data_IF_851409678538
#
_entry.id   IF_851409678538
#
_cell.length_a   1.000
_cell.length_b   1.000
_cell.length_c   1.000
_cell.angle_alpha   90.00
_cell.angle_beta   90.00
_cell.angle_gamma   90.00
#
_symmetry.space_group_name_H-M   'P 1'
#
loop_
_entity.id
_entity.type
_entity.pdbx_description
1 polymer ?
#
# COMPACT_ATOMS: atom_id res chain seq x y z
N UNK A 1 -21.81 -10.16 -27.02
CA UNK A 1 -20.98 -11.24 -26.52
C UNK A 1 -19.34 -10.54 -26.70
N UNK A 2 -18.88 -9.39 -26.78
CA UNK A 2 -17.45 -9.01 -26.92
C UNK A 2 -17.12 -8.15 -25.61
N UNK A 3 -18.09 -7.78 -25.13
CA UNK A 3 -17.61 -6.54 -24.15
C UNK A 3 -17.51 -7.64 -22.58
N UNK A 4 -17.83 -8.76 -22.72
CA UNK A 4 -17.52 -9.55 -21.16
C UNK A 4 -16.05 -10.03 -21.57
N UNK A 5 -15.34 -10.25 -22.74
CA UNK A 5 -13.77 -10.50 -22.36
C UNK A 5 -13.14 -9.21 -22.70
N UNK A 6 -13.47 -7.68 -22.30
CA UNK A 6 -12.35 -6.92 -22.16
C UNK A 6 -12.56 -6.77 -20.53
N UNK A 7 -13.86 -7.10 -19.75
CA UNK A 7 -13.37 -6.87 -18.24
C UNK A 7 -12.55 -7.85 -17.63
N UNK A 8 -12.00 -8.94 -18.45
CA UNK A 8 -10.81 -9.92 -17.62
C UNK A 8 -9.73 -10.11 -17.35
N UNK A 9 -9.13 -8.94 -18.50
CA UNK A 9 -7.81 -8.98 -18.49
C UNK A 9 -6.79 -7.59 -17.33
N UNK A 10 -7.92 -6.45 -16.92
CA UNK A 10 -7.24 -5.75 -16.03
C UNK A 10 -7.79 -5.69 -14.32
N UNK A 11 -7.86 -6.54 -13.52
CA UNK A 11 -8.18 -6.72 -11.98
C UNK A 11 -7.58 -5.69 -11.18
N UNK A 12 -6.48 -4.50 -11.35
CA UNK A 12 -6.51 -3.67 -10.96
C UNK A 12 -5.59 -2.88 -11.64
N UNK A 13 -4.98 -1.40 -11.39
CA UNK A 13 -4.39 -0.15 -12.16
C UNK A 13 -3.94 0.54 -10.89
N UNK A 14 -2.41 0.73 -11.39
CA UNK A 14 -1.81 1.55 -10.31
C UNK A 14 -1.60 3.14 -11.00
N UNK A 15 -2.86 4.31 -10.71
CA UNK A 15 -2.40 5.67 -11.23
C UNK A 15 -1.61 6.43 -9.89
N UNK A 16 -0.93 6.92 -11.15
CA UNK A 16 0.21 7.68 -10.49
C UNK A 16 -0.41 9.07 -9.93
N UNK A 17 -0.28 10.03 -8.66
CA UNK A 17 -1.41 11.13 -8.74
C UNK A 17 0.43 12.50 -9.04
N UNK A 18 -0.63 13.18 -10.08
CA UNK A 18 0.06 14.07 -11.14
C UNK A 18 0.39 15.48 -9.93
N UNK A 19 1.81 15.27 -9.61
CA UNK A 19 2.65 16.40 -9.00
C UNK A 19 2.76 17.61 -9.67
N UNK A 20 1.18 18.12 -9.85
CA UNK A 20 1.57 19.68 -10.17
C UNK A 20 1.45 20.83 -8.57
N UNK A 21 3.11 21.01 -8.85
CA UNK A 21 3.37 22.09 -8.48
C UNK A 21 4.02 22.48 -6.70
N UNK A 22 5.24 22.03 -6.69
CA UNK A 22 5.80 22.14 -4.90
C UNK A 22 5.05 21.25 -4.18
N UNK A 23 4.41 20.30 -4.01
CA UNK A 23 3.72 19.39 -3.29
C UNK A 23 4.63 17.83 -3.12
N UNK A 24 5.23 18.37 -2.30
CA UNK A 24 6.43 16.65 -2.15
C UNK A 24 4.84 15.99 -1.45
N UNK A 25 4.62 15.03 -2.66
CA UNK A 25 4.09 14.11 -1.43
C UNK A 25 4.58 13.83 0.01
N UNK A 26 4.39 14.31 0.99
CA UNK A 26 4.80 13.81 2.59
C UNK A 26 4.03 12.64 2.69
N UNK A 27 4.45 11.50 2.47
CA UNK A 27 4.54 10.72 3.29
C UNK A 27 4.75 10.70 4.38
N UNK A 28 4.07 10.44 5.19
CA UNK A 28 4.25 10.86 6.93
C UNK A 28 4.71 9.25 7.92
N UNK A 29 5.70 8.99 7.69
CA UNK A 29 6.19 7.47 8.09
C UNK A 29 6.23 7.85 9.89
N UNK A 30 4.65 7.59 10.19
CA UNK A 30 4.68 7.93 11.67
C UNK A 30 4.87 6.26 12.62
N UNK A 31 5.76 5.64 12.11
CA UNK A 31 6.18 4.57 13.22
C UNK A 31 7.09 5.11 14.09
N UNK A 32 6.82 4.33 15.36
CA UNK A 32 7.95 4.32 16.44
C UNK A 32 8.94 4.23 16.10
N UNK A 33 9.88 4.43 15.75
CA UNK A 33 11.40 4.42 15.39
C UNK A 33 11.84 3.46 16.86
N UNK A 34 12.54 2.33 16.49
CA UNK A 34 12.93 1.62 17.88
C UNK A 34 14.47 1.69 17.00
N UNK A 35 14.98 2.92 17.16
CA UNK A 35 16.37 3.20 17.01
C UNK A 35 17.13 2.02 17.86
N UNK A 36 17.23 0.78 17.99
CA UNK A 36 18.29 0.18 18.25
C UNK A 36 19.14 -0.84 17.96
N UNK A 37 20.16 -0.32 17.10
CA UNK A 37 21.08 -0.95 16.86
C UNK A 37 22.34 -0.25 15.99
N UNK A 38 23.21 0.48 17.14
CA UNK A 38 24.46 0.82 16.67
C UNK A 38 24.73 1.00 17.90
N UNK A 39 25.72 -0.16 18.65
CA UNK A 39 27.46 0.19 19.38
C UNK A 39 27.55 -1.42 19.63
N UNK A 40 28.13 -1.82 18.52
CA UNK A 40 29.29 -3.10 19.29
C UNK A 40 29.83 -2.37 20.75
N UNK A 41 29.78 -2.27 21.85
CA UNK A 41 30.40 -2.20 22.78
C UNK A 41 30.63 -3.55 23.91
N UNK A 42 31.71 -4.00 24.21
CA UNK A 42 32.18 -4.79 25.18
C UNK A 42 31.73 -4.68 26.65
N UNK A 43 31.33 -5.66 27.26
CA UNK A 43 31.19 -5.29 28.55
C UNK A 43 29.96 -4.88 29.44
N UNK A 44 29.78 -5.46 30.27
CA UNK A 44 29.01 -5.28 31.55
C UNK A 44 27.73 -6.18 31.95
N UNK A 45 26.96 -7.04 32.63
CA UNK A 45 26.26 -7.82 32.83
C UNK A 45 25.34 -7.09 34.21
N UNK A 46 24.20 -6.28 33.57
CA UNK A 46 23.20 -6.01 34.64
C UNK A 46 21.82 -5.97 33.72
N UNK A 47 21.28 -6.75 34.93
CA UNK A 47 19.63 -7.09 34.76
C UNK A 47 18.57 -5.96 34.08
N UNK A 48 18.62 -5.63 32.90
CA UNK A 48 17.21 -4.83 32.45
C UNK A 48 16.30 -5.52 31.84
N UNK A 49 15.11 -5.46 33.25
CA UNK A 49 13.90 -5.93 33.33
C UNK A 49 13.45 -5.42 31.55
N UNK A 50 13.22 -4.69 30.41
CA UNK A 50 12.77 -4.40 29.80
C UNK A 50 11.54 -4.48 29.64
N UNK A 51 10.17 -4.02 30.13
CA UNK A 51 8.85 -3.47 29.95
C UNK A 51 8.99 -3.49 28.37
N UNK A 52 8.48 -4.17 27.40
CA UNK A 52 8.58 -4.81 26.45
C UNK A 52 7.13 -3.92 26.36
N UNK A 53 7.07 -2.20 26.41
CA UNK A 53 6.04 -1.65 25.91
C UNK A 53 5.10 -2.04 24.48
N UNK A 54 4.32 -2.91 24.65
CA UNK A 54 3.43 -3.46 23.61
C UNK A 54 2.98 -1.85 22.58
N UNK A 55 3.62 -2.21 21.13
CA UNK A 55 3.61 -0.81 20.37
C UNK A 55 1.60 -0.76 20.70
N UNK A 56 1.32 0.87 20.83
CA UNK A 56 0.58 0.69 21.60
C UNK A 56 -0.37 0.83 19.74
N UNK A 57 -0.61 0.07 19.65
CA UNK A 57 -1.34 -0.57 17.66
C UNK A 57 -2.42 1.06 17.78
N UNK A 58 -1.72 1.99 17.25
CA UNK A 58 -2.93 3.12 16.87
C UNK A 58 -3.90 2.75 16.05
N UNK A 59 -5.55 2.56 16.47
CA UNK A 59 -6.75 2.07 15.97
C UNK A 59 -6.52 2.52 14.89
N UNK A 60 -6.83 1.16 13.70
CA UNK A 60 -6.64 1.68 12.15
C UNK A 60 -8.19 2.02 11.79
N UNK A 61 -8.04 3.52 11.42
CA UNK A 61 -9.02 3.88 10.80
C UNK A 61 -8.90 4.22 9.51
N UNK A 62 -7.55 3.00 8.68
CA UNK A 62 -7.28 3.48 7.30
C UNK A 62 -8.18 2.85 6.21
N UNK A 63 -9.46 1.78 7.23
CA UNK A 63 -10.64 0.78 6.28
C UNK A 63 -9.61 -0.45 5.95
N UNK A 64 -8.73 -0.73 5.92
CA UNK A 64 -7.60 -1.94 5.49
C UNK A 64 -7.99 -3.20 7.20
N UNK A 65 -8.29 -4.55 6.37
CA UNK A 65 -8.50 -5.07 7.87
C UNK A 65 -6.30 -4.73 8.37
N UNK A 66 -6.80 -5.67 9.69
CA UNK A 66 -5.68 -5.25 10.59
C UNK A 66 -4.54 -5.72 10.40
N UNK A 67 -4.42 -7.49 10.22
CA UNK A 67 -3.67 -8.13 9.68
C UNK A 67 -2.99 -7.65 8.53
N UNK A 68 -3.60 -7.24 7.42
CA UNK A 68 -3.37 -6.83 5.74
C UNK A 68 -2.30 -5.08 6.32
N UNK A 69 -2.56 -4.57 6.96
CA UNK A 69 -1.85 -3.30 7.79
C UNK A 69 -1.08 -3.73 8.26
N UNK A 70 -0.55 -4.14 8.85
CA UNK A 70 0.03 -4.82 9.99
C UNK A 70 0.76 -5.76 9.03
N UNK A 71 0.92 -6.26 8.25
CA UNK A 71 2.09 -7.01 7.07
C UNK A 71 2.37 -6.38 6.49
N UNK A 72 1.76 -5.30 5.63
CA UNK A 72 2.54 -4.36 4.60
C UNK A 72 3.43 -3.24 5.43
N UNK A 73 3.15 -2.90 6.47
CA UNK A 73 3.80 -2.04 7.33
C UNK A 73 5.50 -2.52 8.01
N UNK A 74 5.50 -3.87 8.12
CA UNK A 74 6.59 -4.90 8.43
C UNK A 74 7.21 -5.40 7.30
N UNK A 75 6.03 -5.54 6.16
CA UNK A 75 7.13 -6.14 4.61
C UNK A 75 7.87 -4.55 3.90
N UNK A 76 6.76 -3.85 4.14
CA UNK A 76 7.22 -2.12 3.12
C UNK A 76 8.26 -1.57 4.00
N UNK A 77 8.52 -1.59 5.51
CA UNK A 77 8.76 -0.61 6.38
C UNK A 77 8.45 0.69 6.38
N UNK A 78 7.37 0.79 5.77
CA UNK A 78 6.17 2.21 5.64
C UNK A 78 5.43 2.17 6.27
N UNK A 79 4.79 3.21 6.94
CA UNK A 79 3.58 3.57 7.75
C UNK A 79 2.18 3.20 6.86
N UNK A 80 1.00 2.50 6.97
CA UNK A 80 0.06 2.74 6.61
C UNK A 80 -1.42 3.55 6.97
N UNK A 81 -0.57 4.25 8.34
CA UNK A 81 -2.20 5.42 8.71
C UNK A 81 -2.88 5.88 8.42
N UNK A 82 -1.89 6.52 6.80
CA UNK A 82 -2.42 8.16 5.92
C UNK A 82 -3.81 7.38 5.00
N UNK A 83 -3.37 6.18 4.40
CA UNK A 83 -3.89 5.20 3.48
C UNK A 83 -5.55 5.29 3.91
N UNK A 84 -6.57 5.05 2.93
CA UNK A 84 -7.97 5.25 3.08
C UNK A 84 -8.82 4.41 1.76
N UNK A 85 -9.22 3.44 2.58
CA UNK A 85 -9.51 2.73 1.66
C UNK A 85 -11.31 3.13 0.96
N UNK A 86 -11.74 3.09 -0.18
CA UNK A 86 -13.17 3.59 -0.15
C UNK A 86 -14.01 2.09 -0.68
N UNK A 87 -14.36 1.30 -0.22
CA UNK A 87 -15.25 -0.06 -0.08
C UNK A 87 -16.70 0.75 -1.14
N UNK A 88 -16.93 -0.26 -1.79
CA UNK A 88 -18.22 -0.24 -2.65
C UNK A 88 -18.51 1.26 -3.34
N UNK A 89 -17.27 1.56 -3.70
CA UNK A 89 -16.59 2.73 -4.96
C UNK A 89 -17.58 2.14 -6.34
N UNK A 90 -18.00 3.80 -6.84
CA UNK A 90 -18.38 3.52 -7.87
C UNK A 90 -17.15 3.78 -8.87
N UNK A 91 -15.89 4.65 -8.48
CA UNK A 91 -14.58 5.43 -8.99
C UNK A 91 -14.10 4.59 -9.98
N UNK A 92 -13.60 2.80 -9.84
CA UNK A 92 -13.03 1.79 -10.72
C UNK A 92 -14.19 1.98 -11.91
N UNK A 93 -15.17 1.90 -12.24
CA UNK A 93 -16.10 1.71 -13.69
C UNK A 93 -15.45 2.98 -14.03
N UNK A 94 -15.48 3.74 -13.75
CA UNK A 94 -15.30 5.03 -14.71
C UNK A 94 -13.87 4.86 -15.59
N UNK A 95 -12.98 3.69 -15.18
CA UNK A 95 -11.57 3.94 -16.15
C UNK A 95 -11.34 2.22 -15.87
N UNK A 96 -12.59 1.85 -16.24
CA UNK A 96 -13.08 -0.11 -16.37
C UNK A 96 -11.31 -0.87 -15.66
N UNK A 97 -11.50 -0.32 -14.39
CA UNK A 97 -11.03 -1.29 -13.29
C UNK A 97 -12.06 -2.15 -12.46
N UNK A 98 -11.35 -3.01 -11.59
CA UNK A 98 -12.05 -3.46 -10.30
C UNK A 98 -11.86 -2.69 -9.07
N UNK A 99 -10.65 -2.35 -9.12
CA UNK A 99 -10.09 -1.45 -7.88
C UNK A 99 -8.63 -0.85 -8.72
N UNK A 100 -8.64 0.02 -8.02
CA UNK A 100 -7.13 1.27 -8.02
C UNK A 100 -6.83 1.79 -7.02
N UNK A 101 -5.60 2.02 -7.01
CA UNK A 101 -4.98 2.93 -6.19
C UNK A 101 -4.36 4.09 -6.73
N UNK A 102 -4.48 5.37 -6.03
CA UNK A 102 -4.15 6.86 -6.32
C UNK A 102 -3.63 7.37 -5.16
N UNK A 103 -2.46 7.34 -4.90
CA UNK A 103 -1.61 8.06 -3.55
C UNK A 103 -1.83 7.23 -2.55
N UNK A 104 -2.34 7.52 -1.49
CA UNK A 104 -3.33 6.94 -0.36
C UNK A 104 -4.69 6.11 -0.54
N UNK A 105 -4.69 7.06 -1.48
CA UNK A 105 -6.74 6.55 -1.32
C UNK A 105 -6.73 5.23 -2.35
N UNK A 106 -7.30 4.48 -2.05
CA UNK A 106 -7.32 2.93 -2.31
C UNK A 106 -9.32 2.95 -2.64
N UNK A 107 -9.60 2.61 -4.00
CA UNK A 107 -10.65 2.05 -4.50
C UNK A 107 -11.13 0.79 -4.62
N UNK A 108 -12.38 0.57 -3.93
CA UNK A 108 -12.47 -0.98 -4.61
C UNK A 108 -13.86 -1.15 -5.01
N UNK A 109 -14.08 -1.30 -6.20
CA UNK A 109 -15.96 -1.60 -6.72
C UNK A 109 -16.19 -2.92 -5.75
N UNK A 110 -18.07 -2.86 -5.53
CA UNK A 110 -18.89 -3.90 -4.84
C UNK A 110 -18.41 -5.21 -4.88
N UNK A 111 -17.77 -5.80 -3.54
CA UNK A 111 -17.95 -7.44 -4.13
C UNK A 111 -16.33 -7.64 -5.02
N UNK A 112 -15.47 -6.88 -4.67
CA UNK A 112 -14.29 -6.83 -5.37
C UNK A 112 -12.96 -6.43 -4.09
N UNK A 113 -13.48 -6.98 -2.88
CA UNK A 113 -12.24 -6.50 -1.59
C UNK A 113 -11.28 -7.21 -1.73
N UNK A 114 -11.20 -8.77 -2.43
CA UNK A 114 -9.97 -9.53 -2.78
C UNK A 114 -8.80 -8.80 -3.26
N UNK A 115 -9.11 -7.68 -3.88
CA UNK A 115 -7.87 -6.77 -4.91
C UNK A 115 -7.27 -6.03 -3.57
N UNK A 116 -8.20 -5.96 -2.37
CA UNK A 116 -7.21 -4.82 -1.46
C UNK A 116 -5.80 -4.98 -1.20
N UNK A 117 -5.62 -6.45 -0.68
CA UNK A 117 -3.89 -6.59 -0.40
C UNK A 117 -2.94 -6.05 -1.66
N UNK A 118 -3.72 -6.76 -3.02
CA UNK A 118 -2.68 -6.05 -4.36
C UNK A 118 -2.34 -4.40 -4.14
N UNK A 119 -3.84 -3.49 -4.40
CA UNK A 119 -3.62 -2.24 -4.45
C UNK A 119 -3.12 -2.03 -2.87
N UNK A 120 -2.99 -2.20 -1.87
CA UNK A 120 -2.61 -1.66 -0.76
C UNK A 120 -0.97 -2.30 -1.12
N UNK A 121 0.23 -3.12 -1.74
CA UNK A 121 1.46 -3.11 -1.79
C UNK A 121 1.86 -2.22 -2.81
N UNK A 122 1.33 -1.30 -3.38
CA UNK A 122 0.64 -0.25 -4.57
C UNK A 122 1.16 0.73 -4.09
N UNK A 123 0.46 1.09 -2.75
CA UNK A 123 0.77 2.15 -1.97
C UNK A 123 2.39 1.95 -1.23
N UNK A 124 2.38 1.14 -1.08
CA UNK A 124 4.12 0.79 -0.62
C UNK A 124 5.21 1.38 -1.87
N UNK A 125 4.60 0.69 -2.49
CA UNK A 125 5.41 1.27 -4.04
C UNK A 125 5.90 2.60 -4.24
N UNK A 126 4.39 3.14 -4.19
CA UNK A 126 4.46 4.50 -4.60
C UNK A 126 5.35 5.56 -3.10
N UNK A 127 5.29 5.18 -2.34
CA UNK A 127 5.79 5.65 -0.87
C UNK A 127 7.13 5.53 -1.18
N UNK A 128 7.94 4.31 -1.73
CA UNK A 128 9.30 4.13 -2.28
C UNK A 128 9.73 4.76 -3.07
N UNK A 129 9.16 5.39 -3.68
CA UNK A 129 9.15 6.46 -4.80
C UNK A 129 9.95 5.40 -6.62
N UNK A 130 9.65 3.96 -6.20
CA UNK A 130 10.07 3.49 -7.26
C UNK A 130 8.73 2.79 -8.76
N UNK A 131 7.73 3.99 -8.31
CA UNK A 131 7.01 3.49 -9.58
C UNK A 131 6.69 5.17 -10.32
N UNK A 132 7.45 5.17 -11.46
CA UNK A 132 8.03 6.07 -12.51
C UNK A 132 6.55 5.49 -13.48
N UNK A 133 5.86 6.90 -14.45
CA UNK A 133 4.25 6.85 -14.96
C UNK A 133 5.31 6.17 -16.18
N UNK A 134 4.63 5.09 -16.48
CA UNK A 134 4.80 4.04 -17.81
C UNK A 134 4.09 4.52 -19.38
N UNK A 135 2.49 5.19 -18.75
CA UNK A 135 2.06 5.05 -19.45
C UNK A 135 0.85 5.91 -19.31
N UNK A 136 -0.41 6.07 -20.06
CA UNK A 136 -1.14 6.86 -19.80
C UNK A 136 -3.07 6.41 -19.60
N UNK A 137 -3.45 6.85 -19.16
CA UNK A 137 -5.25 6.09 -19.01
C UNK A 137 -5.72 7.21 -18.82
N UNK A 138 -6.61 7.79 -19.67
CA UNK A 138 -7.95 8.86 -19.61
C UNK A 138 -6.76 10.22 -19.66
N UNK A 139 -5.88 10.52 -19.63
CA UNK A 139 -4.75 11.53 -19.45
C UNK A 139 -4.55 11.26 -18.04
N UNK A 140 -4.76 10.28 -17.06
CA UNK A 140 -4.28 9.81 -15.83
C UNK A 140 -2.73 9.16 -15.84
N UNK A 141 -1.69 9.48 -15.48
CA UNK A 141 -0.44 8.45 -15.76
C UNK A 141 -0.27 7.15 -14.86
N UNK A 142 -0.05 6.02 -15.19
CA UNK A 142 0.00 4.87 -15.29
C UNK A 142 1.03 3.83 -15.09
N UNK A 143 1.40 2.92 -14.09
CA UNK A 143 2.59 2.58 -14.05
C UNK A 143 1.99 1.13 -14.53
N UNK A 144 2.86 0.07 -15.79
CA UNK A 144 1.96 -0.69 -16.25
C UNK A 144 3.31 -2.01 -16.28
N UNK A 145 4.31 -1.98 -15.25
CA UNK A 145 5.63 -2.59 -15.41
C UNK A 145 5.09 -3.94 -14.54
N UNK A 146 5.33 -5.19 -15.74
CA UNK A 146 4.97 -6.38 -15.14
C UNK A 146 5.71 -6.87 -13.78
N UNK A 147 7.09 -6.67 -13.54
CA UNK A 147 7.73 -6.41 -12.59
C UNK A 147 6.87 -6.01 -11.22
N UNK A 148 6.38 -4.97 -11.37
CA UNK A 148 5.94 -4.26 -10.41
C UNK A 148 4.53 -4.50 -9.80
N UNK A 149 3.85 -5.25 -10.60
CA UNK A 149 2.22 -5.83 -10.61
C UNK A 149 2.53 -7.57 -9.82
N UNK A 150 3.70 -8.16 -10.82
CA UNK A 150 4.09 -9.55 -9.77
C UNK A 150 4.45 -8.91 -8.58
N UNK A 151 4.72 -8.43 -8.32
CA UNK A 151 5.46 -7.98 -6.68
C UNK A 151 4.21 -7.94 -6.10
N UNK A 152 3.33 -6.78 -6.59
CA UNK A 152 1.82 -6.44 -5.92
C UNK A 152 1.51 -7.64 -5.57
N UNK A 153 1.41 -8.62 -6.42
CA UNK A 153 0.45 -10.33 -6.37
C UNK A 153 1.27 -10.43 -4.94
N UNK A 154 2.55 -10.99 -5.28
CA UNK A 154 3.06 -11.75 -3.92
C UNK A 154 3.17 -11.30 -3.13
N UNK A 155 3.19 -10.22 -2.43
CA UNK A 155 3.88 -8.84 -1.15
C UNK A 155 2.31 -9.03 -0.29
N UNK A 156 1.46 -8.30 -1.57
CA UNK A 156 0.02 -8.57 -1.16
C UNK A 156 -0.61 -9.80 -0.71
N UNK A 157 -0.41 -10.43 -1.32
CA UNK A 157 -0.55 -12.24 -0.44
C UNK A 157 -0.02 -12.50 0.21
N UNK A 158 1.27 -12.12 0.55
CA UNK A 158 2.10 -12.86 2.19
C UNK A 158 1.16 -11.66 2.95
N UNK A 159 1.38 -10.46 2.79
CA UNK A 159 1.08 -9.34 3.94
C UNK A 159 -0.12 -9.77 4.28
N UNK A 160 -1.26 -10.63 3.46
CA UNK A 160 -2.96 -10.72 3.82
C UNK A 160 -2.98 -11.32 5.08
N UNK A 161 -1.48 -12.35 4.80
CA UNK A 161 -1.26 -13.95 5.62
C UNK A 161 -0.84 -13.77 6.96
N UNK A 162 -0.23 -12.28 7.32
CA UNK A 162 -0.02 -12.21 8.90
C UNK A 162 -0.67 -12.41 9.98
#
# INVERSE_FOLDING_TARGET
METEKVYQEKTARTFLQKLEGNGTLQFVDNRPQNEALQRLGEDDEEALQGKFEQPIQKKNETGMPDNLKTGIEDLSGFAMDDVRVHYNSDNPATVQALAYTQGTDIHVAPGQEQHLPHEAWHVAQQMAGRVEPTTEVGGLPVNDNPALEHEADVMGAKANSY
#
